data_IF_671980268982
#
_entry.id   IF_671980268982
#
_cell.length_a   1.000
_cell.length_b   1.000
_cell.length_c   1.000
_cell.angle_alpha   90.00
_cell.angle_beta   90.00
_cell.angle_gamma   90.00
#
_symmetry.space_group_name_H-M   'P 1'
#
loop_
_entity.id
_entity.type
_entity.pdbx_description
1 polymer ?
#
# COMPACT_ATOMS: atom_id res chain seq x y z
N UNK A 1 -32.01 -14.62 -36.60
CA UNK A 1 -31.33 -15.29 -35.95
C UNK A 1 -30.11 -14.55 -35.44
N UNK A 2 -30.20 -13.13 -34.90
CA UNK A 2 -29.39 -11.88 -35.07
C UNK A 2 -29.72 -10.82 -34.23
N UNK A 3 -30.88 -10.97 -32.71
CA UNK A 3 -30.78 -10.26 -32.18
C UNK A 3 -30.41 -10.50 -30.30
N UNK A 4 -30.68 -11.53 -30.58
CA UNK A 4 -30.47 -12.30 -28.83
C UNK A 4 -28.37 -12.65 -28.76
N UNK A 5 -28.13 -12.71 -29.78
CA UNK A 5 -26.60 -12.65 -29.56
C UNK A 5 -25.59 -11.04 -29.38
N UNK A 6 -26.53 -10.31 -29.27
CA UNK A 6 -26.80 -8.74 -29.94
C UNK A 6 -26.50 -8.37 -28.19
N UNK A 7 -27.57 -9.38 -27.70
CA UNK A 7 -27.87 -8.93 -26.54
C UNK A 7 -27.05 -8.92 -25.49
N UNK A 8 -26.71 -10.47 -25.84
CA UNK A 8 -25.71 -11.26 -25.26
C UNK A 8 -24.06 -10.70 -24.94
N UNK A 9 -23.56 -9.91 -26.25
CA UNK A 9 -22.67 -9.79 -26.27
C UNK A 9 -22.66 -8.01 -25.58
N UNK A 10 -23.72 -6.91 -25.38
CA UNK A 10 -23.95 -6.25 -24.86
C UNK A 10 -23.51 -6.39 -23.14
N UNK A 11 -24.42 -7.19 -22.86
CA UNK A 11 -24.58 -7.78 -21.48
C UNK A 11 -23.35 -8.70 -20.67
N UNK A 12 -22.34 -8.86 -21.84
CA UNK A 12 -20.70 -9.34 -21.52
C UNK A 12 -20.21 -7.80 -21.66
N UNK A 13 -20.21 -7.36 -22.42
CA UNK A 13 -19.51 -5.60 -22.48
C UNK A 13 -19.75 -4.83 -21.07
N UNK A 14 -21.03 -5.13 -20.93
CA UNK A 14 -21.33 -4.02 -19.55
C UNK A 14 -21.91 -4.95 -17.58
N UNK A 15 -21.21 -6.27 -18.29
CA UNK A 15 -21.77 -7.34 -17.16
C UNK A 15 -21.20 -6.65 -16.09
N UNK A 16 -21.78 -6.64 -14.90
CA UNK A 16 -21.85 -6.82 -13.36
C UNK A 16 -20.38 -6.99 -12.54
N UNK A 17 -19.70 -6.34 -12.96
CA UNK A 17 -18.12 -6.94 -12.24
C UNK A 17 -17.27 -6.17 -12.58
N UNK A 18 -17.14 -4.77 -11.80
CA UNK A 18 -15.75 -3.53 -11.75
C UNK A 18 -16.28 -2.19 -12.51
N UNK A 19 -17.61 -1.62 -12.10
CA UNK A 19 -17.72 0.00 -11.77
C UNK A 19 -18.60 -0.06 -11.10
N UNK A 20 -18.22 0.85 -9.53
CA UNK A 20 -20.18 1.07 -8.91
C UNK A 20 -20.87 1.39 -9.72
N UNK A 21 -21.75 1.37 -9.78
CA UNK A 21 -22.64 1.72 -10.31
C UNK A 21 -23.62 2.76 -9.91
N UNK A 22 -22.90 3.36 -8.75
CA UNK A 22 -23.56 4.83 -8.17
C UNK A 22 -22.35 5.52 -8.20
N UNK A 23 -20.97 5.29 -9.11
CA UNK A 23 -20.21 6.67 -10.11
C UNK A 23 -20.77 7.55 -10.66
N UNK A 24 -20.81 9.07 -10.50
CA UNK A 24 -21.51 9.90 -11.23
C UNK A 24 -20.51 10.25 -12.57
N UNK A 25 -20.71 10.12 -14.07
CA UNK A 25 -19.58 10.60 -14.57
C UNK A 25 -19.47 11.64 -14.87
N UNK A 26 -19.32 12.17 -13.83
CA UNK A 26 -18.22 13.78 -13.58
C UNK A 26 -17.40 14.05 -13.15
N UNK A 27 -16.64 14.15 -14.22
CA UNK A 27 -14.64 14.96 -13.72
C UNK A 27 -15.32 16.10 -12.54
N UNK A 28 -14.54 16.17 -11.77
CA UNK A 28 -14.39 17.50 -10.61
C UNK A 28 -13.29 17.63 -10.20
N UNK A 29 -13.26 18.98 -10.02
CA UNK A 29 -11.87 19.48 -9.81
C UNK A 29 -11.82 19.74 -8.20
N UNK A 30 -11.09 20.31 -7.83
CA UNK A 30 -11.57 21.29 -6.14
C UNK A 30 -11.70 22.64 -5.69
N UNK A 31 -12.47 23.00 -6.79
CA UNK A 31 -13.16 24.26 -7.16
C UNK A 31 -14.68 23.95 -7.40
N UNK A 32 -14.72 22.59 -7.80
CA UNK A 32 -16.56 22.04 -7.72
C UNK A 32 -17.49 21.73 -6.92
N UNK A 33 -18.70 22.27 -7.34
CA UNK A 33 -19.40 22.12 -6.07
C UNK A 33 -20.21 20.91 -5.66
N UNK A 34 -20.61 20.59 -5.15
CA UNK A 34 -21.13 19.20 -4.02
C UNK A 34 -22.45 19.80 -3.02
N UNK A 35 -23.24 18.94 -2.89
CA UNK A 35 -24.49 19.24 -1.69
C UNK A 35 -24.34 17.72 -1.22
N UNK A 36 -23.99 17.77 0.16
CA UNK A 36 -23.71 17.11 1.47
C UNK A 36 -23.99 17.09 2.54
N UNK A 37 -24.07 16.20 3.16
CA UNK A 37 -23.64 16.51 4.56
C UNK A 37 -24.63 14.74 5.48
N UNK A 38 -23.78 14.45 6.39
CA UNK A 38 -23.78 13.15 6.68
C UNK A 38 -23.76 13.47 8.59
N UNK A 39 -25.33 13.25 9.22
CA UNK A 39 -25.24 13.23 10.75
C UNK A 39 -26.43 12.45 11.19
N UNK A 40 -26.02 12.30 12.58
CA UNK A 40 -27.16 11.31 13.22
C UNK A 40 -28.82 11.79 12.97
N UNK A 41 -28.96 13.33 12.28
CA UNK A 41 -30.37 13.22 11.63
C UNK A 41 -30.64 12.59 10.30
N UNK A 42 -30.03 12.33 9.71
CA UNK A 42 -30.17 11.85 8.32
C UNK A 42 -30.52 10.11 8.55
N UNK A 43 -31.85 10.28 7.59
CA UNK A 43 -32.88 8.66 7.95
C UNK A 43 -31.91 7.48 7.20
N UNK A 44 -30.62 7.79 6.62
CA UNK A 44 -29.55 6.54 6.56
C UNK A 44 -28.52 6.97 7.43
N UNK A 45 -28.58 7.40 8.20
CA UNK A 45 -27.65 7.13 9.11
C UNK A 45 -27.00 5.89 9.61
N UNK A 46 -25.69 5.40 9.50
CA UNK A 46 -25.51 4.81 9.81
C UNK A 46 -25.29 3.09 8.38
N UNK A 47 -25.96 3.87 7.47
CA UNK A 47 -26.35 2.77 6.70
C UNK A 47 -24.86 2.05 5.66
N UNK A 48 -24.15 2.99 5.50
CA UNK A 48 -23.44 2.61 4.74
C UNK A 48 -21.63 2.36 5.60
N UNK A 49 -22.05 1.92 6.89
CA UNK A 49 -20.90 1.98 7.68
C UNK A 49 -20.73 -0.20 7.95
N UNK A 50 -21.22 -0.67 6.98
CA UNK A 50 -21.33 -2.18 6.59
C UNK A 50 -20.75 -2.77 5.24
N UNK A 51 -20.51 -3.92 5.55
CA UNK A 51 -20.81 -4.41 3.81
C UNK A 51 -19.25 -3.87 2.79
N UNK A 52 -18.62 -2.89 3.40
CA UNK A 52 -17.52 -2.16 2.56
C UNK A 52 -15.97 -2.81 2.72
N UNK A 53 -15.26 -2.67 1.63
CA UNK A 53 -13.45 -3.06 1.89
C UNK A 53 -12.79 -1.71 2.11
N UNK A 54 -12.67 -1.60 3.11
CA UNK A 54 -11.65 -0.57 4.34
C UNK A 54 -10.53 -0.77 4.15
N UNK A 55 -9.70 -0.50 3.45
CA UNK A 55 -8.13 -0.84 3.27
C UNK A 55 -7.59 0.36 3.96
N UNK A 56 -6.71 -0.04 5.06
CA UNK A 56 -5.88 0.90 6.13
C UNK A 56 -4.53 1.43 5.36
N UNK A 57 -4.35 3.12 5.44
CA UNK A 57 -3.24 3.62 5.10
C UNK A 57 -2.61 3.47 6.89
N UNK A 58 -0.96 3.47 6.54
CA UNK A 58 -0.33 3.69 7.72
C UNK A 58 -0.84 4.67 8.66
N UNK A 59 -0.91 5.78 7.89
CA UNK A 59 -1.51 6.88 8.85
C UNK A 59 -2.57 6.68 9.47
N UNK A 60 -3.35 5.66 8.63
CA UNK A 60 -4.65 5.07 9.68
C UNK A 60 -4.59 4.32 10.80
N UNK A 61 -3.60 3.42 10.78
CA UNK A 61 -3.46 2.85 11.62
C UNK A 61 -2.93 3.14 12.95
N UNK A 62 -1.77 4.44 12.41
CA UNK A 62 -1.09 4.75 14.06
C UNK A 62 -2.40 5.91 14.29
N UNK A 63 -3.42 6.57 13.34
CA UNK A 63 -4.30 7.39 13.98
C UNK A 63 -5.44 6.10 14.87
N UNK A 64 -5.86 5.34 14.56
CA UNK A 64 -6.45 4.19 14.99
C UNK A 64 -6.04 3.88 16.37
N UNK A 65 -4.72 3.54 16.32
CA UNK A 65 -4.33 2.87 17.73
C UNK A 65 -4.33 3.86 18.58
N UNK A 66 -3.58 5.12 18.17
CA UNK A 66 -3.50 6.17 19.13
C UNK A 66 -5.35 6.97 19.74
N UNK A 67 -6.00 6.59 18.82
CA UNK A 67 -7.65 6.55 19.35
C UNK A 67 -8.29 5.63 20.41
N UNK A 68 -7.48 4.69 19.80
CA UNK A 68 -8.16 3.25 20.83
C UNK A 68 -7.36 2.77 21.99
N UNK A 69 -5.97 3.33 22.39
CA UNK A 69 -5.04 3.29 23.63
C UNK A 69 -4.48 2.46 23.45
N UNK A 70 -4.30 1.31 22.25
CA UNK A 70 -3.97 -0.24 22.14
C UNK A 70 -3.06 -0.16 21.33
N UNK A 71 -1.81 -1.16 21.38
CA UNK A 71 -0.68 -1.31 20.69
C UNK A 71 -0.96 -1.82 19.13
N UNK A 72 -0.10 -1.51 17.94
CA UNK A 72 -0.14 -1.84 16.94
C UNK A 72 -0.97 -3.42 16.48
N UNK A 73 0.23 -4.48 17.01
CA UNK A 73 0.11 -5.55 17.18
C UNK A 73 -1.59 -6.46 17.15
N UNK A 74 -2.07 -5.74 18.54
CA UNK A 74 -3.11 -5.79 19.17
C UNK A 74 -4.32 -5.46 18.08
N UNK A 75 -4.01 -4.15 17.57
CA UNK A 75 -5.02 -3.57 17.03
C UNK A 75 -5.30 -4.53 15.77
N UNK A 76 -4.37 -4.76 14.94
CA UNK A 76 -4.07 -5.73 13.72
C UNK A 76 -4.97 -6.93 13.70
N UNK A 77 -4.46 -7.49 15.00
CA UNK A 77 -5.22 -9.10 15.70
C UNK A 77 -6.59 -8.72 15.77
N UNK A 78 -7.16 -8.11 16.22
CA UNK A 78 -8.19 -7.44 16.46
C UNK A 78 -9.68 -7.12 15.92
N UNK A 79 -9.17 -5.95 14.71
CA UNK A 79 -9.68 -5.35 14.05
C UNK A 79 -9.56 -5.38 12.99
N UNK A 80 -8.49 -6.19 12.21
CA UNK A 80 -8.12 -6.11 10.86
C UNK A 80 -8.18 -7.66 10.51
N UNK A 81 -8.04 -7.71 9.08
CA UNK A 81 -7.97 -9.33 8.00
C UNK A 81 -7.02 -8.48 7.23
N UNK A 82 -6.03 -9.62 7.02
CA UNK A 82 -5.14 -8.96 5.74
C UNK A 82 -5.31 -9.54 4.52
N UNK A 83 -4.60 -8.37 3.63
CA UNK A 83 -5.15 -8.54 1.82
C UNK A 83 -4.10 -7.60 1.35
N UNK A 84 -4.44 -7.71 -0.03
CA UNK A 84 -3.79 -7.31 -1.02
C UNK A 84 -3.85 -6.08 -1.29
N UNK A 85 -3.05 -4.87 -1.78
CA UNK A 85 -3.23 -3.66 -2.22
C UNK A 85 -3.33 -3.36 -3.25
N UNK A 86 -4.01 -2.61 -4.23
CA UNK A 86 -4.48 -2.41 -5.34
C UNK A 86 -3.86 -3.24 -6.21
N UNK A 87 -4.20 -4.43 -6.17
CA UNK A 87 -4.11 -5.73 -7.49
C UNK A 87 -2.48 -5.95 -7.75
N UNK A 88 -1.65 -5.77 -6.32
CA UNK A 88 0.12 -5.89 -6.24
C UNK A 88 -0.14 -7.21 -5.46
N UNK A 89 0.84 -7.56 -5.46
CA UNK A 89 1.25 -8.44 -4.43
C UNK A 89 1.66 -7.90 -2.89
N UNK A 90 1.62 -6.32 -2.84
CA UNK A 90 1.95 -5.79 -1.55
C UNK A 90 1.54 -5.98 -0.22
N UNK A 91 1.59 -6.46 0.52
CA UNK A 91 0.32 -6.61 1.70
C UNK A 91 0.27 -5.69 2.19
N UNK A 92 -0.84 -5.69 2.97
CA UNK A 92 -1.64 -4.61 3.82
C UNK A 92 -2.77 -5.10 4.57
N UNK A 93 -3.47 -4.45 5.29
CA UNK A 93 -4.73 -5.05 6.12
C UNK A 93 -5.85 -3.76 5.61
N UNK A 94 -7.61 -4.83 6.10
CA UNK A 94 -8.32 -4.18 6.05
C UNK A 94 -9.17 -4.22 7.17
N UNK A 95 -9.78 -3.22 7.44
CA UNK A 95 -10.83 -3.30 8.93
C UNK A 95 -11.68 -4.75 8.86
N UNK A 96 -11.78 -5.34 9.56
CA UNK A 96 -12.37 -6.95 10.25
C UNK A 96 -14.19 -6.58 10.24
N UNK A 97 -14.68 -6.72 9.31
CA UNK A 97 -16.40 -6.82 9.55
C UNK A 97 -16.95 -7.84 10.59
N UNK A 98 -17.69 -7.24 11.13
CA UNK A 98 -18.56 -8.37 12.10
C UNK A 98 -19.08 -9.53 11.79
N UNK A 99 -19.24 -10.44 12.13
CA UNK A 99 -19.20 -11.98 11.91
C UNK A 99 -20.69 -11.58 11.65
N UNK A 100 -21.59 -11.43 12.29
CA UNK A 100 -22.96 -11.38 12.65
C UNK A 100 -24.05 -10.69 11.92
N UNK A 101 -23.58 -9.58 12.02
CA UNK A 101 -23.93 -8.36 11.17
C UNK A 101 -23.53 -7.76 9.32
N UNK A 102 -21.97 -8.12 9.30
CA UNK A 102 -21.17 -7.44 8.14
C UNK A 102 -20.96 -6.11 8.57
N UNK A 103 -21.13 -5.66 9.54
CA UNK A 103 -20.58 -4.27 9.86
C UNK A 103 -19.55 -3.85 10.58
N UNK A 104 -18.68 -2.59 10.51
CA UNK A 104 -17.58 -2.13 10.81
C UNK A 104 -17.90 -2.17 12.94
N UNK A 105 -16.67 -2.81 13.10
CA UNK A 105 -16.31 -2.68 14.89
C UNK A 105 -16.44 -2.02 15.55
N UNK A 106 -16.58 -0.23 14.50
CA UNK A 106 -16.89 0.72 15.65
C UNK A 106 -17.85 1.27 15.37
N UNK A 107 -18.77 0.55 14.63
CA UNK A 107 -20.12 1.54 14.30
C UNK A 107 -21.75 0.97 15.30
N UNK A 108 -22.29 1.50 15.83
CA UNK A 108 -23.57 1.32 17.07
C UNK A 108 -24.22 2.28 16.60
N UNK A 109 -25.37 1.68 17.02
CA UNK A 109 -26.72 2.51 16.83
C UNK A 109 -26.71 4.48 16.96
N UNK A 110 -26.10 4.54 17.98
CA UNK A 110 -25.51 5.91 17.95
C UNK A 110 -24.99 6.48 17.02
N UNK A 111 -23.87 6.02 16.44
CA UNK A 111 -23.18 5.99 15.60
C UNK A 111 -21.53 5.59 15.33
N UNK A 112 -20.74 5.63 14.88
CA UNK A 112 -19.23 5.25 14.98
C UNK A 112 -18.54 5.85 16.20
N UNK A 113 -17.75 5.22 16.72
CA UNK A 113 -17.48 5.62 18.02
C UNK A 113 -15.74 6.53 17.55
N UNK A 114 -15.36 5.61 16.56
CA UNK A 114 -13.76 6.65 15.93
C UNK A 114 -14.44 7.61 14.92
N UNK A 115 -15.31 7.97 14.87
CA UNK A 115 -16.04 8.94 13.80
C UNK A 115 -14.77 10.51 13.40
N UNK A 116 -14.56 11.02 14.13
CA UNK A 116 -13.22 11.74 14.64
C UNK A 116 -12.06 11.43 14.10
N UNK A 117 -11.84 10.47 13.95
CA UNK A 117 -10.12 9.49 13.45
C UNK A 117 -10.67 8.41 12.82
N UNK A 118 -11.62 8.62 11.89
CA UNK A 118 -12.22 7.24 10.98
C UNK A 118 -11.52 6.93 9.65
N UNK A 119 -10.96 5.92 9.70
CA UNK A 119 -9.76 5.75 8.19
C UNK A 119 -10.08 6.75 6.81
N UNK A 120 -9.35 6.64 6.31
CA UNK A 120 -8.92 7.78 4.99
C UNK A 120 -10.46 7.25 3.91
N UNK A 121 -9.83 5.83 3.75
CA UNK A 121 -11.59 5.82 3.09
C UNK A 121 -12.88 6.10 3.13
N UNK A 122 -13.05 5.93 4.35
CA UNK A 122 -14.20 6.88 4.95
C UNK A 122 -15.06 7.92 5.11
N UNK A 123 -13.31 8.99 5.05
CA UNK A 123 -13.64 10.24 4.96
C UNK A 123 -13.67 11.12 3.27
N UNK A 124 -13.54 10.00 2.56
CA UNK A 124 -13.51 10.35 1.07
C UNK A 124 -15.11 10.63 0.71
N UNK A 125 -15.66 9.11 1.39
CA UNK A 125 -17.35 9.01 1.01
C UNK A 125 -17.79 10.86 1.37
N UNK A 126 -18.79 10.61 0.19
CA UNK A 126 -19.39 10.75 -1.20
C UNK A 126 -18.41 11.13 -2.17
N UNK A 127 -17.26 11.43 -1.71
CA UNK A 127 -16.37 11.79 -2.92
C UNK A 127 -15.06 10.96 -3.14
N UNK A 128 -15.18 10.44 -4.12
CA UNK A 128 -13.86 9.01 -4.81
C UNK A 128 -12.34 10.82 -5.40
N UNK A 129 -10.92 10.19 -5.37
CA UNK A 129 -10.35 10.75 -6.01
C UNK A 129 -9.69 9.73 -6.48
N UNK A 130 -9.45 10.13 -7.99
CA UNK A 130 -8.73 8.92 -8.95
C UNK A 130 -7.25 10.29 -9.19
N UNK A 131 -6.15 9.34 -9.39
CA UNK A 131 -5.15 10.55 -10.00
C UNK A 131 -4.55 9.42 -11.13
N UNK A 132 -4.48 9.96 -11.93
CA UNK A 132 -3.71 9.65 -13.54
C UNK A 132 -2.48 10.46 -13.59
N UNK A 133 -1.76 9.35 -13.36
CA UNK A 133 -0.27 9.22 -13.77
C UNK A 133 -0.10 8.52 -14.80
N UNK A 134 0.06 9.68 -15.90
CA UNK A 134 0.69 9.12 -17.29
C UNK A 134 2.05 8.56 -16.98
N UNK A 135 2.55 7.67 -17.52
CA UNK A 135 4.11 6.95 -17.55
C UNK A 135 4.93 7.86 -17.69
N UNK A 136 5.33 7.75 -16.68
CA UNK A 136 6.52 8.83 -16.47
C UNK A 136 7.60 8.60 -17.74
N UNK A 137 7.93 9.52 -18.71
CA UNK A 137 8.69 9.61 -19.53
C UNK A 137 10.21 9.64 -18.63
N UNK A 138 11.25 8.77 -19.70
CA UNK A 138 13.28 9.33 -19.07
C UNK A 138 12.97 10.61 -20.19
N UNK A 139 14.04 11.50 -19.14
CA UNK A 139 14.79 11.93 -20.35
C UNK A 139 15.89 11.44 -20.89
N UNK A 140 16.74 12.35 -21.74
CA UNK A 140 17.77 12.27 -22.38
C UNK A 140 19.00 11.34 -22.12
N UNK A 141 19.23 11.29 -20.45
CA UNK A 141 20.16 10.97 -19.05
C UNK A 141 19.71 10.01 -18.42
N UNK A 142 18.34 9.34 -18.43
CA UNK A 142 17.51 8.24 -18.32
C UNK A 142 17.06 8.62 -17.25
N UNK A 143 16.80 9.54 -16.60
CA UNK A 143 16.32 10.21 -15.15
C UNK A 143 14.70 9.99 -15.52
N UNK A 144 13.89 9.50 -14.45
CA UNK A 144 12.16 9.32 -14.52
C UNK A 144 11.70 11.04 -14.55
N UNK A 145 11.32 11.70 -15.24
CA UNK A 145 10.43 12.27 -15.38
C UNK A 145 9.17 12.38 -14.41
N UNK A 146 8.94 13.09 -13.14
CA UNK A 146 7.54 13.22 -13.14
C UNK A 146 6.94 13.86 -13.75
N UNK A 147 5.58 12.67 -14.54
CA UNK A 147 4.81 13.05 -15.13
C UNK A 147 3.71 13.91 -13.89
N UNK A 148 3.43 14.90 -14.87
CA UNK A 148 2.06 15.69 -14.33
C UNK A 148 0.76 14.94 -13.97
N UNK A 149 0.70 15.00 -12.26
CA UNK A 149 -0.50 14.04 -11.55
C UNK A 149 -1.66 15.09 -12.02
N UNK A 150 -2.38 14.33 -12.71
CA UNK A 150 -3.69 14.59 -13.15
C UNK A 150 -4.62 14.13 -11.94
N UNK A 151 -5.02 15.24 -10.90
CA UNK A 151 -5.97 14.65 -9.97
C UNK A 151 -7.49 14.96 -10.55
N UNK A 152 -8.34 13.93 -10.51
CA UNK A 152 -9.63 14.64 -10.06
C UNK A 152 -10.31 14.01 -9.14
N UNK A 153 -11.80 14.66 -9.05
CA UNK A 153 -12.73 13.68 -7.83
C UNK A 153 -14.08 13.12 -8.87
N UNK A 154 -14.82 12.82 -8.11
CA UNK A 154 -15.85 12.18 -8.73
C UNK A 154 -17.19 11.91 -7.43
N UNK A 155 -18.24 11.80 -7.51
CA UNK A 155 -18.95 11.22 -6.32
C UNK A 155 -19.68 9.83 -6.45
N UNK A 156 -19.82 9.67 -5.73
CA UNK A 156 -20.49 8.12 -5.52
C UNK A 156 -21.82 8.71 -4.66
N UNK A 157 -22.73 7.98 -5.66
CA UNK A 157 -24.32 8.30 -4.94
C UNK A 157 -25.07 7.08 -5.07
N UNK A 158 -25.09 6.38 -3.98
CA UNK A 158 -25.99 5.61 -3.94
C UNK A 158 -27.08 5.81 -3.26
N UNK A 159 -28.14 4.74 -3.37
CA UNK A 159 -29.32 4.94 -3.31
C UNK A 159 -30.46 5.17 -2.30
N UNK A 160 -29.32 4.44 -1.07
CA UNK A 160 -29.81 4.41 0.06
C UNK A 160 -29.01 5.88 0.69
N UNK A 161 -27.95 6.36 0.47
CA UNK A 161 -27.51 7.59 0.79
C UNK A 161 -28.63 8.85 0.68
N UNK A 162 -28.26 9.42 2.16
CA UNK A 162 -29.48 10.61 1.82
C UNK A 162 -28.89 11.77 2.11
N UNK A 163 -27.61 11.84 2.47
CA UNK A 163 -27.07 13.16 2.63
C UNK A 163 -27.17 14.07 1.42
N UNK A 164 -26.76 14.08 0.39
CA UNK A 164 -27.23 14.51 -0.86
C UNK A 164 -28.82 15.04 -0.77
N UNK A 165 -29.17 14.83 0.09
CA UNK A 165 -30.75 15.82 -0.13
C UNK A 165 -30.48 16.92 0.89
N UNK A 166 -29.72 16.79 1.76
CA UNK A 166 -29.15 17.57 2.57
C UNK A 166 -28.80 18.79 1.77
N UNK A 167 -28.89 20.22 2.45
CA UNK A 167 -28.73 21.67 2.23
C UNK A 167 -27.09 22.48 2.20
N UNK A 168 -26.30 21.45 2.64
CA UNK A 168 -25.40 22.00 2.77
C UNK A 168 -24.56 21.68 1.85
N UNK A 169 -24.25 22.79 1.04
CA UNK A 169 -22.71 23.13 -0.17
C UNK A 169 -21.67 22.98 0.68
N UNK A 170 -20.77 22.54 -0.20
CA UNK A 170 -19.19 22.14 -0.16
C UNK A 170 -18.25 22.60 -1.71
N UNK A 171 -17.20 23.31 -1.62
CA UNK A 171 -16.44 23.08 -2.46
C UNK A 171 -15.79 21.71 -2.41
N UNK A 172 -15.53 21.12 -3.28
CA UNK A 172 -14.44 19.93 -2.97
C UNK A 172 -13.47 20.17 -2.24
N UNK A 173 -12.71 21.50 -2.20
CA UNK A 173 -11.84 21.83 -1.48
C UNK A 173 -12.16 21.84 0.08
N UNK A 174 -13.05 22.51 0.21
CA UNK A 174 -13.82 22.60 1.52
C UNK A 174 -13.89 21.33 2.05
N UNK A 175 -14.99 20.23 1.44
CA UNK A 175 -15.35 19.07 2.29
C UNK A 175 -14.22 18.24 2.27
N UNK A 176 -13.02 18.34 1.26
CA UNK A 176 -11.64 17.47 1.83
C UNK A 176 -10.99 18.26 3.29
N UNK A 177 -10.94 19.35 3.65
CA UNK A 177 -10.36 19.80 5.20
C UNK A 177 -10.93 20.08 5.66
N UNK A 178 -12.77 20.07 6.18
CA UNK A 178 -13.45 19.61 7.01
C UNK A 178 -13.26 17.99 6.77
N UNK A 179 -13.49 17.34 6.42
CA UNK A 179 -12.91 15.60 6.67
C UNK A 179 -11.61 15.34 6.92
N UNK A 180 -10.73 16.36 6.94
CA UNK A 180 -9.05 16.05 7.48
C UNK A 180 -8.57 15.07 6.24
N UNK A 181 -8.91 14.75 4.98
CA UNK A 181 -8.21 13.92 4.15
C UNK A 181 -7.33 14.56 3.27
N UNK A 182 -7.42 15.78 2.92
CA UNK A 182 -6.04 16.73 2.63
C UNK A 182 -4.81 16.20 3.78
N UNK A 183 -4.71 16.19 5.21
CA UNK A 183 -3.77 15.92 5.94
C UNK A 183 -3.44 13.97 5.19
N UNK A 184 -4.62 13.81 5.51
CA UNK A 184 -4.45 12.07 5.18
C UNK A 184 -3.64 11.81 4.00
N UNK A 185 -3.76 12.14 3.18
CA UNK A 185 -3.37 12.05 1.69
C UNK A 185 -1.68 12.73 1.76
N UNK A 186 -1.46 13.97 2.41
CA UNK A 186 0.05 13.77 2.49
C UNK A 186 0.64 13.36 3.68
N UNK A 187 0.09 12.78 4.82
CA UNK A 187 0.87 12.05 4.92
C UNK A 187 1.25 10.33 4.49
N UNK A 188 0.30 10.32 3.81
CA UNK A 188 0.37 8.79 3.25
C UNK A 188 0.90 8.53 1.72
N UNK A 189 1.18 10.33 1.12
CA UNK A 189 1.55 10.31 -0.31
C UNK A 189 2.73 9.24 -0.69
N UNK A 190 3.75 9.33 -0.03
CA UNK A 190 5.17 8.88 -0.36
C UNK A 190 4.89 7.08 -0.13
N UNK A 191 3.92 6.75 0.55
CA UNK A 191 3.83 5.26 0.91
C UNK A 191 2.70 4.72 -0.69
N UNK A 192 1.72 5.67 -0.74
CA UNK A 192 1.11 5.40 -1.96
C UNK A 192 2.20 5.47 -3.30
N UNK A 193 2.96 6.31 -3.66
CA UNK A 193 3.97 6.13 -4.52
C UNK A 193 4.08 5.19 -4.66
N UNK A 194 5.02 4.19 -3.16
CA UNK A 194 5.57 3.56 -3.39
C UNK A 194 4.71 1.67 -3.85
N UNK A 195 3.77 2.37 -3.50
CA UNK A 195 2.18 0.76 -4.41
C UNK A 195 2.23 1.39 -5.43
N UNK A 196 1.63 2.48 -5.64
CA UNK A 196 1.83 2.75 -7.42
C UNK A 196 3.01 2.67 -8.41
N UNK A 197 4.56 2.57 -7.60
CA UNK A 197 5.02 1.88 -8.59
C UNK A 197 5.64 0.50 -8.70
N UNK A 198 4.99 0.19 -7.52
CA UNK A 198 5.03 -1.79 -7.82
C UNK A 198 3.79 -1.86 -8.34
N UNK A 199 2.85 -1.52 -8.70
CA UNK A 199 1.52 -1.61 -9.53
C UNK A 199 2.10 -1.64 -11.53
N UNK A 200 2.58 -0.65 -11.59
CA UNK A 200 3.15 -0.10 -12.72
C UNK A 200 4.42 -0.99 -13.34
N UNK A 201 5.12 -2.00 -12.33
CA UNK A 201 5.81 -3.17 -12.76
C UNK A 201 5.08 -4.26 -13.56
N UNK A 202 3.83 -4.49 -12.85
CA UNK A 202 2.99 -5.38 -13.39
C UNK A 202 2.84 -6.34 -12.87
N UNK A 203 1.84 -7.52 -13.41
CA UNK A 203 1.92 -9.03 -12.53
C UNK A 203 2.93 -9.92 -12.52
N UNK A 204 3.62 -9.76 -13.73
CA UNK A 204 4.90 -10.44 -13.64
C UNK A 204 6.38 -10.30 -12.80
N UNK A 205 6.11 -8.75 -12.51
CA UNK A 205 7.54 -8.64 -10.96
C UNK A 205 6.47 -9.26 -9.83
N UNK A 206 7.42 -9.81 -9.04
CA UNK A 206 7.07 -10.04 -7.63
C UNK A 206 8.08 -9.57 -6.84
N UNK A 207 7.46 -9.38 -5.39
CA UNK A 207 8.49 -8.88 -4.58
C UNK A 207 8.75 -10.61 -3.54
N UNK A 208 9.94 -10.35 -3.45
CA UNK A 208 10.48 -11.73 -2.35
C UNK A 208 9.88 -11.62 -0.71
N UNK A 209 9.80 -12.93 -0.43
CA UNK A 209 8.80 -13.06 1.03
C UNK A 209 9.48 -12.06 1.99
N UNK A 210 10.86 -11.57 1.87
CA UNK A 210 11.49 -11.11 3.07
C UNK A 210 10.99 -9.79 2.94
N UNK A 211 10.60 -9.17 1.52
CA UNK A 211 10.53 -8.24 0.98
C UNK A 211 9.07 -7.32 1.39
N UNK A 212 8.30 -8.55 0.80
CA UNK A 212 6.71 -8.50 1.81
C UNK A 212 6.59 -7.99 3.09
N UNK A 213 7.14 -8.90 3.94
CA UNK A 213 7.23 -9.30 5.36
C UNK A 213 7.76 -7.71 6.12
N UNK A 214 9.02 -6.91 5.34
CA UNK A 214 9.74 -5.96 5.53
C UNK A 214 8.22 -4.68 5.29
N UNK A 215 7.68 -4.85 4.23
CA UNK A 215 6.58 -3.83 3.56
C UNK A 215 5.73 -4.22 4.61
N UNK A 216 5.19 -5.39 5.39
CA UNK A 216 4.17 -5.04 5.95
C UNK A 216 4.34 -4.82 7.37
N UNK A 217 5.61 -4.64 8.13
CA UNK A 217 6.06 -4.42 9.13
C UNK A 217 6.10 -2.86 9.37
N UNK A 218 6.76 -2.68 8.29
CA UNK A 218 7.00 -0.88 8.09
C UNK A 218 5.49 -0.07 7.92
N UNK A 219 4.90 -0.53 6.89
CA UNK A 219 3.57 0.19 7.17
C UNK A 219 2.62 -0.18 8.29
N UNK A 220 2.43 -1.20 8.83
CA UNK A 220 1.51 -1.36 9.80
C UNK A 220 1.94 -1.19 11.39
N UNK A 221 2.69 -1.73 11.50
CA UNK A 221 3.69 -2.20 12.95
C UNK A 221 4.66 -1.21 13.26
N UNK A 222 4.64 0.06 13.46
CA UNK A 222 5.53 0.86 13.88
C UNK A 222 6.44 0.70 15.00
N UNK A 223 6.00 0.61 15.82
CA UNK A 223 6.70 -0.05 17.46
C UNK A 223 7.56 -1.52 16.72
N UNK A 224 7.57 -2.38 15.99
CA UNK A 224 7.84 -3.48 15.78
C UNK A 224 9.15 -2.53 14.66
N UNK A 225 8.58 -1.82 13.99
CA UNK A 225 9.84 -1.13 12.73
C UNK A 225 10.66 -0.68 13.40
N UNK A 226 10.08 0.49 15.06
CA UNK A 226 11.07 1.32 15.64
C UNK A 226 12.33 -0.14 16.50
N UNK A 227 11.55 -1.23 16.86
CA UNK A 227 12.48 -2.48 17.55
C UNK A 227 13.38 -2.67 16.31
N UNK A 228 12.96 -2.85 15.37
CA UNK A 228 14.00 -3.44 14.24
C UNK A 228 15.05 -1.83 13.86
N UNK A 229 14.81 -1.14 14.20
CA UNK A 229 15.85 0.14 13.52
C UNK A 229 17.05 0.15 14.68
N UNK A 230 16.58 -0.29 16.27
CA UNK A 230 17.23 0.47 17.22
C UNK A 230 18.05 -1.02 18.25
N UNK A 231 17.29 -2.42 17.92
CA UNK A 231 17.31 -3.54 18.25
C UNK A 231 18.39 -4.32 17.56
N UNK A 232 18.58 -3.93 15.85
CA UNK A 232 19.37 -4.68 14.85
C UNK A 232 20.53 -4.00 14.77
N UNK A 233 21.21 -4.60 13.63
CA UNK A 233 22.22 -4.18 12.95
C UNK A 233 21.92 -3.04 11.70
N UNK A 234 20.79 -2.39 12.00
CA UNK A 234 20.28 -1.52 11.26
C UNK A 234 21.20 -0.30 11.40
N UNK A 235 21.62 0.27 12.43
CA UNK A 235 22.60 1.53 12.86
C UNK A 235 23.61 1.03 12.36
N UNK A 236 24.31 -0.24 12.70
CA UNK A 236 25.84 -0.34 11.76
C UNK A 236 25.40 -0.70 10.36
N UNK A 237 24.21 -0.77 9.76
CA UNK A 237 24.95 -0.89 7.99
C UNK A 237 24.57 0.67 7.55
N UNK A 238 23.48 1.44 8.29
CA UNK A 238 22.82 2.68 7.76
C UNK A 238 23.74 3.93 8.12
N UNK A 239 23.90 4.65 7.46
CA UNK A 239 24.17 5.82 8.20
C UNK A 239 22.85 7.02 8.31
N UNK A 240 22.80 7.57 9.76
CA UNK A 240 22.02 8.46 9.91
C UNK A 240 22.18 9.85 11.08
N UNK A 241 22.58 10.73 11.19
CA UNK A 241 22.61 11.54 11.86
C UNK A 241 21.80 11.80 13.34
N UNK A 242 22.44 11.86 14.47
CA UNK A 242 21.68 11.86 16.05
C UNK A 242 20.63 12.33 15.93
N UNK A 243 20.63 13.58 15.74
CA UNK A 243 18.82 14.42 15.12
C UNK A 243 17.82 13.21 14.59
N UNK A 244 18.16 12.93 13.57
CA UNK A 244 17.12 12.26 12.75
C UNK A 244 16.95 10.72 13.81
N UNK A 245 18.20 10.12 14.00
CA UNK A 245 17.98 8.73 15.22
C UNK A 245 17.12 9.48 16.39
N UNK A 246 17.49 10.89 16.97
CA UNK A 246 16.55 10.93 18.69
C UNK A 246 15.01 11.04 17.97
N UNK A 247 14.72 11.79 16.59
CA UNK A 247 13.60 11.89 16.13
C UNK A 247 12.74 10.58 15.98
N UNK A 248 13.12 9.72 15.37
CA UNK A 248 12.64 8.21 14.92
C UNK A 248 12.91 7.36 16.37
N UNK A 249 13.55 8.02 17.74
CA UNK A 249 12.95 7.29 18.75
C UNK A 249 11.66 7.90 19.82
N UNK A 250 11.34 8.93 19.33
CA UNK A 250 10.18 9.84 20.45
C UNK A 250 8.62 9.97 19.32
N UNK A 251 9.62 10.22 17.93
CA UNK A 251 7.89 10.36 17.24
C UNK A 251 7.45 9.43 16.17
N UNK A 252 6.02 9.05 16.46
CA UNK A 252 5.77 7.78 15.25
C UNK A 252 5.62 8.56 13.85
N UNK A 253 5.16 9.70 14.12
CA UNK A 253 4.80 10.50 12.80
C UNK A 253 6.40 10.19 11.68
N UNK A 254 7.37 10.84 12.52
CA UNK A 254 9.18 10.84 11.91
C UNK A 254 9.24 9.91 11.69
N UNK A 255 8.86 8.75 12.34
CA UNK A 255 8.97 7.01 12.32
C UNK A 255 8.26 6.31 10.87
N UNK A 256 7.40 7.06 10.39
CA UNK A 256 6.15 6.22 9.49
C UNK A 256 6.90 6.99 8.57
N UNK A 257 7.08 8.09 8.31
CA UNK A 257 7.68 8.81 7.37
C UNK A 257 8.82 7.89 6.75
N UNK A 258 9.54 8.19 7.81
CA UNK A 258 11.03 7.11 7.72
C UNK A 258 11.08 5.92 7.10
N UNK A 259 10.01 4.67 7.40
CA UNK A 259 9.63 3.60 7.32
C UNK A 259 9.73 3.80 5.45
N UNK A 260 8.54 4.91 4.67
CA UNK A 260 8.53 4.89 3.38
C UNK A 260 9.74 5.52 3.09
N UNK A 261 10.91 6.31 3.11
CA UNK A 261 11.81 6.36 2.59
C UNK A 261 12.87 5.27 2.98
N UNK A 262 12.87 4.58 3.57
CA UNK A 262 13.53 3.04 4.11
C UNK A 262 13.11 2.01 2.69
N UNK A 263 11.93 1.79 2.77
CA UNK A 263 11.00 1.48 1.87
C UNK A 263 11.51 1.77 0.56
N UNK A 264 11.18 2.61 -0.08
CA UNK A 264 11.74 3.10 -1.10
C UNK A 264 13.30 2.47 -1.73
N UNK A 265 13.92 3.05 -0.46
CA UNK A 265 15.52 2.53 -0.95
C UNK A 265 15.53 1.04 -0.81
N UNK A 266 15.00 -0.05 0.03
CA UNK A 266 14.85 -1.50 -0.36
C UNK A 266 14.17 -2.32 -1.25
N UNK A 267 13.03 -1.59 -1.39
CA UNK A 267 12.36 -2.32 -2.46
C UNK A 267 12.63 -1.67 -3.63
N UNK A 268 13.34 -0.49 -4.02
CA UNK A 268 13.36 0.36 -5.64
C UNK A 268 14.69 0.60 -5.66
N UNK A 269 15.60 0.76 -4.95
CA UNK A 269 16.66 1.15 -5.38
C UNK A 269 16.88 2.53 -5.31
N UNK A 270 15.93 3.16 -4.32
CA UNK A 270 15.79 4.73 -3.73
C UNK A 270 16.87 5.19 -3.32
N UNK A 271 17.86 6.42 -3.86
CA UNK A 271 18.79 7.16 -3.20
C UNK A 271 18.07 7.20 -1.91
N UNK A 272 17.91 7.04 -0.89
CA UNK A 272 17.42 7.78 -0.07
C UNK A 272 17.94 7.83 1.13
N UNK A 273 18.64 6.69 1.41
CA UNK A 273 19.14 6.27 2.72
C UNK A 273 20.57 5.27 2.51
N UNK A 274 22.06 6.09 2.92
CA UNK A 274 23.17 5.64 2.76
C UNK A 274 23.48 4.69 3.51
N UNK A 275 24.50 3.85 2.46
CA UNK A 275 24.98 2.74 3.61
C UNK A 275 26.33 2.70 4.05
N UNK A 276 26.89 2.70 5.41
CA UNK A 276 28.23 2.61 5.53
C UNK A 276 29.30 1.70 4.50
N UNK A 277 30.60 2.82 4.13
CA UNK A 277 31.29 2.42 3.53
C UNK A 277 31.73 1.44 3.55
N UNK A 278 32.04 0.52 4.81
CA UNK A 278 32.78 -0.65 5.62
C UNK A 278 31.86 -1.82 5.69
N UNK A 279 30.20 -1.75 5.41
CA UNK A 279 29.39 -2.59 5.12
C UNK A 279 29.17 -2.77 3.85
N UNK A 280 29.27 -2.22 3.15
CA UNK A 280 29.51 -2.45 1.03
C UNK A 280 30.64 -3.15 1.29
N UNK A 281 31.93 -2.58 1.51
CA UNK A 281 33.08 -3.42 1.44
C UNK A 281 32.93 -4.56 2.18
N UNK A 282 32.65 -4.92 3.01
CA UNK A 282 32.17 -6.42 3.94
C UNK A 282 30.96 -7.41 3.26
N UNK A 283 30.24 -6.67 2.67
CA UNK A 283 29.45 -7.27 1.77
C UNK A 283 29.73 -7.63 0.54
N UNK A 284 30.80 -7.11 -0.51
CA UNK A 284 31.45 -7.10 -1.50
C UNK A 284 32.66 -8.13 -1.26
N UNK A 285 33.35 -8.19 -0.20
CA UNK A 285 33.77 -9.27 0.14
C UNK A 285 33.40 -10.56 0.40
N UNK A 286 31.93 -10.65 1.10
CA UNK A 286 31.52 -12.01 1.03
C UNK A 286 30.79 -12.66 -0.24
N UNK A 287 30.46 -11.90 -1.26
CA UNK A 287 30.04 -12.19 -1.91
C UNK A 287 30.51 -12.19 -3.31
N UNK A 288 31.95 -11.76 -3.00
CA UNK A 288 33.45 -12.74 -3.91
C UNK A 288 33.70 -14.05 -2.91
N UNK A 289 33.79 -14.25 -1.98
CA UNK A 289 34.36 -15.73 -1.59
C UNK A 289 32.86 -16.42 -1.59
N UNK A 290 31.73 -16.04 -1.84
CA UNK A 290 30.19 -16.58 -1.88
C UNK A 290 31.20 -17.44 -3.48
N UNK A 291 31.15 -16.84 -4.30
CA UNK A 291 31.22 -16.88 -5.71
C UNK A 291 32.25 -17.42 -6.28
N UNK A 292 33.29 -17.65 -5.63
CA UNK A 292 34.45 -18.35 -5.82
C UNK A 292 34.64 -19.40 -4.79
N UNK A 293 33.74 -19.62 -3.97
CA UNK A 293 33.56 -21.04 -3.42
C UNK A 293 32.25 -21.70 -4.05
N UNK A 294 31.33 -20.92 -5.06
CA UNK A 294 30.27 -22.14 -5.96
C UNK A 294 31.33 -21.94 -7.20
N UNK A 295 31.75 -21.54 -7.64
CA UNK A 295 32.74 -21.43 -8.98
C UNK A 295 34.00 -22.90 -8.78
N UNK A 296 34.21 -22.54 -7.51
CA UNK A 296 35.15 -23.94 -6.86
C UNK A 296 34.63 -25.18 -7.31
N UNK A 297 33.04 -25.06 -6.24
CA UNK A 297 32.19 -26.62 -6.40
C UNK A 297 32.02 -27.11 -7.88
N UNK A 298 31.13 -25.88 -8.67
CA UNK A 298 31.03 -26.08 -10.41
C UNK A 298 32.35 -26.89 -10.86
N UNK A 299 33.65 -26.75 -10.91
CA UNK A 299 34.34 -27.26 -11.09
C UNK A 299 34.66 -28.55 -10.26
N UNK A 300 34.72 -28.74 -9.22
CA UNK A 300 35.02 -30.31 -8.47
C UNK A 300 33.66 -31.62 -9.78
N UNK A 301 32.60 -30.81 -9.16
CA UNK A 301 31.58 -31.52 -9.85
C UNK A 301 31.87 -32.13 -11.40
N UNK A 302 32.41 -31.00 -11.92
CA UNK A 302 32.46 -31.41 -13.31
C UNK A 302 33.89 -32.30 -13.55
N UNK A 303 34.47 -31.93 -13.06
CA UNK A 303 35.59 -33.13 -12.71
C UNK A 303 35.46 -34.66 -12.29
N UNK A 304 34.99 -34.77 -11.27
CA UNK A 304 34.05 -35.56 -10.89
C UNK A 304 32.53 -36.35 -11.32
N UNK A 305 31.97 -35.42 -12.63
CA UNK A 305 31.76 -36.04 -14.06
C UNK A 305 32.35 -36.69 -14.82
N UNK A 306 33.12 -36.21 -15.27
CA UNK A 306 34.63 -36.57 -16.18
C UNK A 306 35.30 -37.84 -15.71
N UNK A 307 35.66 -37.65 -14.30
CA UNK A 307 36.02 -39.13 -13.76
C UNK A 307 35.03 -39.79 -14.05
N UNK A 308 34.03 -39.91 -13.50
CA UNK A 308 32.89 -41.01 -13.56
C UNK A 308 32.57 -41.41 -15.16
N UNK A 309 32.89 -40.40 -16.05
CA UNK A 309 32.32 -40.66 -17.53
C UNK A 309 33.66 -41.84 -18.08
N UNK A 310 34.59 -41.12 -17.49
CA UNK A 310 36.12 -41.93 -17.90
C UNK A 310 35.95 -43.05 -17.16
N UNK A 311 35.71 -43.35 -16.03
CA UNK A 311 35.57 -44.73 -15.61
C UNK A 311 34.48 -45.97 -16.47
N UNK A 312 33.56 -45.42 -16.61
CA UNK A 312 32.37 -46.00 -17.18
C UNK A 312 32.68 -46.28 -18.94
N UNK A 313 33.72 -45.60 -19.58
CA UNK A 313 34.32 -45.69 -20.53
C UNK A 313 35.35 -47.04 -20.49
N UNK A 314 35.78 -46.58 -19.71
CA UNK A 314 37.13 -48.14 -19.10
C UNK A 314 36.26 -49.43 -19.05
N UNK A 315 35.24 -49.26 -18.21
CA UNK A 315 34.42 -50.53 -17.83
C UNK A 315 33.69 -50.79 -19.15
N UNK A 316 33.39 -50.10 -20.13
CA UNK A 316 32.81 -50.71 -21.38
C UNK A 316 33.37 -51.12 -22.26
N UNK A 317 34.85 -50.45 -22.65
CA UNK A 317 35.46 -51.18 -23.81
C UNK A 317 35.52 -50.67 -24.64
N UNK A 318 34.50 -49.22 -25.02
CA UNK A 318 34.41 -48.57 -26.42
C UNK A 318 35.66 -47.93 -26.48
N UNK A 319 36.61 -47.57 -27.26
CA UNK A 319 37.43 -46.73 -27.69
C UNK A 319 36.91 -45.32 -28.27
#
# INVERSE_FOLDING_TARGET
>A
MSNENNDVKVKMLFGKENNPSSIEPKKLTLDSHIKFRCHPGVRCFTACCGGIKIVLTPYDILQLTRRLEIPAHEFLHKYTSPTYLEKTDMPGVMIKMREDDNKCPFVTPEGCTIYTDRPTACRYYPVGMADFHEGGSRDADGKETIAMEEKFFFTVREDHCKGFEEDKEWTIREWRKDQGVDVRDEMNKEWLRLVMRRKSFGLQATLSEQAKRMFFMASTDLATFRRFIFESSFLDTYVLDEKTIEKLKEDDVELMLFSFKYLAATLFGAEAISIKEEKIKAKVAQMKEQQDETVRNSVKEYEELKANTAKEKKATGIK
#
